data_IF_197769805317
#
_entry.id   IF_197769805317
#
_cell.length_a   1.000
_cell.length_b   1.000
_cell.length_c   1.000
_cell.angle_alpha   90.00
_cell.angle_beta   90.00
_cell.angle_gamma   90.00
#
_symmetry.space_group_name_H-M   'P 1'
#
loop_
_entity.id
_entity.type
_entity.pdbx_description
1 polymer ?
#
# COMPACT_ATOMS: atom_id res chain seq x y z
N UNK A 1 40.59 -47.20 -21.08
CA UNK A 1 40.19 -46.08 -19.74
C UNK A 1 39.68 -45.00 -19.81
N UNK A 2 38.41 -44.97 -20.46
CA UNK A 2 37.50 -43.71 -20.34
C UNK A 2 37.13 -43.16 -19.07
N UNK A 3 37.42 -41.62 -18.18
CA UNK A 3 37.29 -41.21 -17.65
C UNK A 3 36.10 -40.33 -18.07
N UNK A 4 34.68 -40.74 -17.42
CA UNK A 4 33.64 -39.80 -17.48
C UNK A 4 33.39 -38.86 -16.34
N UNK A 5 33.57 -37.66 -16.84
CA UNK A 5 33.39 -36.28 -16.43
C UNK A 5 32.21 -35.99 -16.36
N UNK A 6 31.35 -36.29 -15.64
CA UNK A 6 30.06 -35.93 -15.38
C UNK A 6 29.99 -34.07 -14.95
N UNK A 7 29.60 -33.33 -15.89
CA UNK A 7 28.86 -32.38 -15.41
C UNK A 7 28.18 -31.95 -14.65
N UNK A 8 28.37 -31.39 -13.67
CA UNK A 8 27.22 -31.14 -12.32
C UNK A 8 26.50 -29.63 -12.82
N UNK A 9 25.23 -29.90 -13.42
CA UNK A 9 24.61 -28.38 -13.75
C UNK A 9 24.12 -27.98 -12.71
N UNK A 10 24.38 -27.21 -11.87
CA UNK A 10 23.87 -26.91 -10.52
C UNK A 10 22.56 -25.56 -11.14
N UNK A 11 21.53 -26.28 -10.76
CA UNK A 11 20.08 -25.32 -11.00
C UNK A 11 20.10 -24.81 -10.22
N UNK A 12 20.22 -23.22 -10.11
CA UNK A 12 19.72 -21.59 -9.09
C UNK A 12 18.72 -21.10 -9.66
N UNK A 13 17.56 -21.88 -10.42
CA UNK A 13 16.88 -21.30 -11.18
C UNK A 13 14.96 -21.80 -9.92
N UNK A 14 15.77 -22.55 -9.03
CA UNK A 14 13.92 -22.80 -8.21
C UNK A 14 14.00 -22.04 -7.38
N UNK A 15 15.03 -21.50 -6.30
CA UNK A 15 14.88 -20.29 -5.51
C UNK A 15 13.95 -19.59 -5.67
N UNK A 16 13.99 -18.35 -6.71
CA UNK A 16 13.57 -17.54 -7.36
C UNK A 16 11.94 -17.53 -7.31
N UNK A 17 11.65 -18.77 -8.31
CA UNK A 17 10.47 -19.29 -8.75
C UNK A 17 9.65 -19.41 -7.10
N UNK A 18 9.63 -20.13 -6.34
CA UNK A 18 9.61 -20.38 -4.92
C UNK A 18 9.17 -19.24 -4.55
N UNK A 19 9.91 -18.39 -4.05
CA UNK A 19 9.62 -17.15 -3.25
C UNK A 19 8.24 -16.13 -4.14
N UNK A 20 8.50 -16.26 -5.37
CA UNK A 20 7.43 -15.32 -6.02
C UNK A 20 5.75 -16.10 -6.03
N UNK A 21 5.86 -17.30 -5.77
CA UNK A 21 4.79 -18.11 -5.53
C UNK A 21 4.05 -18.09 -4.21
N UNK A 22 5.18 -17.93 -3.39
CA UNK A 22 4.88 -17.48 -1.64
C UNK A 22 3.94 -16.43 -1.67
N UNK A 23 4.62 -15.69 -2.80
CA UNK A 23 4.06 -14.41 -2.05
C UNK A 23 2.63 -14.19 -2.99
N UNK A 24 2.10 -14.54 -4.20
CA UNK A 24 1.19 -14.64 -5.10
C UNK A 24 0.16 -15.16 -3.93
N UNK A 25 0.65 -16.74 -3.12
CA UNK A 25 -0.35 -17.24 -2.54
C UNK A 25 -0.58 -16.59 -1.32
N UNK A 26 -0.18 -15.67 -0.59
CA UNK A 26 -0.03 -14.55 0.28
C UNK A 26 -1.05 -13.83 0.25
N UNK A 27 -0.50 -13.07 -0.94
CA UNK A 27 -1.88 -11.85 -1.52
C UNK A 27 -2.97 -12.39 -1.87
N UNK A 28 -3.21 -13.63 -2.27
CA UNK A 28 -4.97 -14.69 -2.75
C UNK A 28 -5.08 -14.85 -1.32
N UNK A 29 -4.75 -14.53 0.06
CA UNK A 29 -5.39 -14.40 1.22
C UNK A 29 -6.20 -13.48 1.76
N UNK A 30 -5.52 -11.96 1.23
CA UNK A 30 -6.00 -10.95 1.48
C UNK A 30 -7.18 -9.87 0.88
N UNK A 31 -7.49 -9.18 1.22
CA UNK A 31 -8.96 -8.79 0.28
C UNK A 31 -7.92 -7.43 -0.90
N UNK A 32 -8.84 -7.44 -1.84
CA UNK A 32 -8.21 -6.84 -2.92
C UNK A 32 -8.68 -5.54 -2.79
N UNK A 33 -8.30 -4.19 -2.30
CA UNK A 33 -8.99 -3.26 -2.20
C UNK A 33 -8.83 -2.14 -3.08
N UNK A 34 -7.70 -1.96 -3.90
CA UNK A 34 -7.17 -1.47 -5.13
C UNK A 34 -8.52 -1.80 -6.07
N UNK A 35 -9.08 -0.77 -6.96
CA UNK A 35 -9.73 -0.68 -7.97
C UNK A 35 -8.68 0.26 -9.78
N UNK A 36 -8.17 -0.75 -9.95
CA UNK A 36 -7.83 -0.23 -11.50
C UNK A 36 -8.75 0.56 -12.38
N UNK A 37 -9.81 0.20 -12.34
CA UNK A 37 -10.96 0.80 -13.31
C UNK A 37 -11.54 2.01 -12.99
N UNK A 38 -10.63 2.82 -11.89
CA UNK A 38 -11.11 3.73 -11.08
C UNK A 38 -10.17 5.04 -11.31
N UNK A 39 -10.87 6.12 -11.90
CA UNK A 39 -10.20 7.97 -12.03
C UNK A 39 -9.99 7.94 -10.51
N UNK A 40 -8.20 8.11 -10.04
CA UNK A 40 -7.98 7.86 -8.95
C UNK A 40 -8.60 9.89 -8.34
N UNK A 41 -8.30 10.82 -9.48
CA UNK A 41 -8.14 12.16 -9.32
C UNK A 41 -9.56 12.74 -9.30
N UNK A 42 -10.57 12.34 -9.60
CA UNK A 42 -12.01 12.27 -9.65
C UNK A 42 -12.43 11.38 -8.46
N UNK A 43 -12.07 10.27 -7.78
CA UNK A 43 -11.72 9.57 -6.90
C UNK A 43 -11.94 10.56 -5.43
N UNK A 44 -10.90 11.02 -5.67
CA UNK A 44 -10.11 12.00 -4.34
C UNK A 44 -10.87 13.09 -4.40
N UNK A 45 -11.38 13.65 -5.47
CA UNK A 45 -11.89 15.02 -5.46
C UNK A 45 -13.78 14.73 -4.90
N UNK A 46 -14.06 13.57 -4.81
CA UNK A 46 -15.37 13.52 -4.36
C UNK A 46 -15.28 13.21 -3.18
N UNK A 47 -14.22 12.17 -2.61
CA UNK A 47 -13.90 11.92 -0.97
C UNK A 47 -13.05 13.11 -0.24
N UNK A 48 -13.18 14.37 -1.26
CA UNK A 48 -12.48 15.44 -0.04
C UNK A 48 -13.88 16.09 -0.04
N UNK A 49 -14.64 15.78 -0.47
CA UNK A 49 -15.88 16.52 -0.37
C UNK A 49 -16.88 16.26 0.60
N UNK A 50 -16.66 14.99 0.90
CA UNK A 50 -16.75 13.87 1.86
C UNK A 50 -16.48 14.07 3.27
N UNK A 51 -15.20 14.01 3.46
CA UNK A 51 -14.02 14.14 4.10
C UNK A 51 -14.29 15.98 4.68
N UNK A 52 -14.82 16.83 3.95
CA UNK A 52 -15.54 18.04 4.55
C UNK A 52 -16.76 17.84 5.50
N UNK A 53 -17.37 17.14 5.06
CA UNK A 53 -18.65 17.18 5.28
C UNK A 53 -18.90 16.59 6.44
N UNK A 54 -18.08 15.43 6.36
CA UNK A 54 -17.79 14.24 8.18
C UNK A 54 -17.19 14.90 8.88
N UNK A 55 -16.26 16.04 8.69
CA UNK A 55 -14.95 16.78 9.64
C UNK A 55 -13.90 15.69 10.17
N UNK A 56 -13.50 14.72 8.75
CA UNK A 56 -12.20 13.98 8.58
C UNK A 56 -11.75 14.46 7.45
N UNK A 57 -10.00 13.84 7.91
CA UNK A 57 -8.87 13.79 6.74
C UNK A 57 -9.02 12.87 5.77
N UNK A 58 -8.72 13.07 4.43
CA UNK A 58 -8.23 11.77 3.51
C UNK A 58 -7.26 11.03 3.62
N UNK A 59 -6.87 9.78 4.04
CA UNK A 59 -5.95 9.33 4.49
C UNK A 59 -5.84 8.46 2.69
N UNK A 60 -4.55 8.37 1.94
CA UNK A 60 -4.69 7.62 0.57
C UNK A 60 -3.25 7.00 0.77
N UNK A 61 -3.73 5.52 0.66
CA UNK A 61 -2.78 4.60 0.34
C UNK A 61 -2.09 4.62 -1.08
N UNK A 62 -0.76 4.83 -1.35
CA UNK A 62 -0.47 4.61 -2.82
C UNK A 62 -0.23 2.95 -3.01
N UNK A 63 -0.75 2.82 -4.08
CA UNK A 63 -0.42 1.05 -4.20
C UNK A 63 -0.77 0.49 -5.35
N UNK A 64 -1.52 -0.83 -5.19
CA UNK A 64 -2.06 -1.77 -6.19
C UNK A 64 -1.81 -3.37 -5.24
N UNK A 65 -2.78 -3.81 -6.16
CA UNK A 65 -3.37 -5.18 -5.57
C UNK A 65 -2.04 -6.14 -6.01
N UNK A 66 -1.31 -6.00 -6.38
CA UNK A 66 0.12 -6.32 -7.07
C UNK A 66 0.99 -6.57 -5.63
N UNK A 67 1.21 -5.57 -4.69
CA UNK A 67 2.34 -5.29 -3.82
C UNK A 67 1.38 -5.92 -2.06
N UNK A 68 2.15 -6.82 -2.06
CA UNK A 68 1.68 -7.65 -0.70
C UNK A 68 1.80 -6.63 0.74
N UNK A 69 2.71 -5.81 0.67
CA UNK A 69 2.50 -4.90 1.58
C UNK A 69 1.72 -4.06 1.85
N UNK A 70 1.19 -3.58 0.33
CA UNK A 70 0.39 -2.86 0.46
C UNK A 70 -1.12 -3.71 0.99
N UNK A 71 -1.62 -4.90 0.90
CA UNK A 71 -2.44 -6.14 1.19
C UNK A 71 -2.24 -5.54 2.94
N UNK A 72 -1.05 -6.09 3.51
CA UNK A 72 -0.30 -6.36 4.62
C UNK A 72 -0.84 -5.03 5.81
N UNK A 73 -0.94 -3.84 5.03
CA UNK A 73 -1.01 -3.01 5.79
C UNK A 73 -2.84 -2.47 5.75
N UNK A 74 -3.59 -2.77 4.68
CA UNK A 74 -4.74 -2.62 4.76
C UNK A 74 -5.34 -3.96 5.71
N UNK A 75 -4.93 -5.24 5.62
CA UNK A 75 -5.82 -5.99 6.61
C UNK A 75 -4.99 -5.65 8.02
N UNK A 76 -3.88 -5.21 8.62
CA UNK A 76 -3.87 -4.92 9.70
C UNK A 76 -4.73 -3.37 10.21
N UNK A 77 -4.86 -2.34 9.36
CA UNK A 77 -5.91 -1.86 9.99
C UNK A 77 -7.08 -1.33 9.87
N UNK A 78 -7.78 -2.67 9.12
CA UNK A 78 -8.99 -2.96 8.91
C UNK A 78 -9.32 -4.43 9.78
N UNK A 79 -8.48 -5.07 10.15
CA UNK A 79 -9.26 -6.18 10.92
C UNK A 79 -8.73 -6.28 12.27
N UNK A 80 -7.62 -5.15 13.24
CA UNK A 80 -7.33 -4.90 14.08
C UNK A 80 -8.10 -3.49 15.13
N UNK A 81 -9.21 -3.98 15.93
CA UNK A 81 -10.30 -3.04 16.42
C UNK A 81 -9.81 -1.96 16.66
N UNK A 82 -8.66 -1.80 17.45
CA UNK A 82 -8.15 -0.37 18.10
C UNK A 82 -7.63 0.43 16.53
N UNK A 83 -7.09 -0.10 15.56
CA UNK A 83 -6.61 0.85 14.81
C UNK A 83 -7.67 1.07 13.66
N UNK A 84 -8.82 0.18 13.27
CA UNK A 84 -9.73 0.90 12.92
C UNK A 84 -10.86 1.59 13.63
N UNK A 85 -10.71 1.42 14.77
CA UNK A 85 -11.58 2.76 15.54
C UNK A 85 -10.66 3.93 14.99
N UNK A 86 -9.63 4.40 14.82
CA UNK A 86 -9.17 5.64 14.91
C UNK A 86 -9.05 5.87 13.70
N UNK A 87 -9.15 4.52 12.45
CA UNK A 87 -9.28 5.36 11.18
C UNK A 87 -10.65 5.24 11.07
N UNK A 88 -11.35 4.60 11.36
CA UNK A 88 -12.57 5.47 10.85
C UNK A 88 -13.42 6.58 11.80
N UNK A 89 -12.81 7.29 12.61
CA UNK A 89 -13.17 8.27 13.54
C UNK A 89 -12.23 9.34 12.60
N UNK A 90 -11.38 8.96 12.13
CA UNK A 90 -10.27 10.70 11.59
C UNK A 90 -10.11 10.63 10.49
N UNK A 91 -10.81 9.74 9.44
CA UNK A 91 -10.43 9.35 8.21
C UNK A 91 -11.35 9.23 7.51
N UNK A 92 -11.10 9.59 6.27
CA UNK A 92 -11.72 8.78 4.87
C UNK A 92 -10.68 7.87 4.49
N UNK A 93 -10.82 6.60 4.22
CA UNK A 93 -9.41 5.61 3.84
C UNK A 93 -9.60 5.24 2.11
N UNK A 94 -8.49 5.77 0.93
CA UNK A 94 -8.79 5.42 0.02
C UNK A 94 -7.53 4.95 -0.51
N UNK A 95 -7.72 3.51 -1.14
CA UNK A 95 -6.91 3.05 -1.85
C UNK A 95 -6.36 3.66 -3.48
N UNK A 96 -5.42 4.37 -3.62
CA UNK A 96 -5.02 5.04 -5.24
C UNK A 96 -4.25 4.26 -5.67
N UNK A 97 -4.92 3.28 -6.62
CA UNK A 97 -4.56 2.32 -7.61
C UNK A 97 -3.08 3.16 -8.49
N UNK A 98 -2.26 2.01 -8.97
CA UNK A 98 -1.13 2.03 -9.51
C UNK A 98 -0.93 0.30 -9.88
N UNK A 99 -0.82 0.70 -11.28
CA UNK A 99 -1.14 -0.81 -12.11
C UNK A 99 -0.54 -0.22 -13.41
N UNK A 100 -0.63 -1.75 -14.18
CA UNK A 100 -0.11 -1.56 -15.74
C UNK A 100 -1.50 -1.44 -16.36
N UNK A 101 -2.64 -1.27 -15.88
CA UNK A 101 -4.03 -1.44 -16.68
C UNK A 101 -4.44 0.08 -16.37
N UNK A 102 -3.73 0.87 -15.25
CA UNK A 102 -3.94 2.78 -14.73
C UNK A 102 -3.36 2.61 -13.78
N UNK A 103 -2.45 3.95 -14.52
CA UNK A 103 -1.16 4.42 -13.74
C UNK A 103 -1.82 5.57 -12.77
N UNK A 104 -3.14 5.89 -13.10
CA UNK A 104 -3.40 7.13 -12.50
C UNK A 104 -2.71 8.14 -12.67
N UNK A 105 -2.28 8.49 -13.65
CA UNK A 105 -1.39 9.51 -14.13
C UNK A 105 -1.19 10.91 -13.32
N UNK A 106 -2.27 11.39 -13.35
CA UNK A 106 -2.94 12.94 -12.81
C UNK A 106 -3.05 13.06 -11.50
N UNK A 107 -3.80 11.61 -11.16
CA UNK A 107 -3.55 11.95 -9.48
C UNK A 107 -2.08 11.92 -9.06
N UNK A 108 -1.14 10.91 -9.14
CA UNK A 108 0.53 10.95 -9.11
C UNK A 108 0.81 12.00 -9.21
N UNK A 109 1.02 12.67 -10.63
CA UNK A 109 1.77 14.23 -10.84
C UNK A 109 0.92 15.13 -9.77
N UNK A 110 -0.33 15.14 -9.30
CA UNK A 110 -1.09 16.41 -8.25
C UNK A 110 -0.36 15.89 -7.22
N UNK A 111 -0.08 15.08 -6.53
CA UNK A 111 0.79 14.25 -5.12
C UNK A 111 1.88 14.19 -5.11
N UNK A 112 2.76 14.79 -6.50
CA UNK A 112 4.59 14.56 -6.59
C UNK A 112 4.93 13.49 -6.41
N UNK A 113 4.07 12.25 -6.93
CA UNK A 113 4.60 10.94 -7.72
C UNK A 113 5.25 10.13 -6.16
N UNK A 114 4.34 10.17 -4.77
CA UNK A 114 4.77 9.32 -4.35
C UNK A 114 5.14 8.21 -4.49
N UNK A 115 4.42 7.26 -4.67
CA UNK A 115 5.23 5.88 -5.50
C UNK A 115 6.54 5.68 -5.84
N UNK A 116 6.62 6.78 -6.97
CA UNK A 116 8.46 7.08 -7.00
C UNK A 116 8.90 7.32 -6.23
N UNK A 117 8.82 8.27 -5.22
CA UNK A 117 9.69 9.01 -4.23
C UNK A 117 9.98 8.34 -2.97
N UNK A 118 8.79 7.53 -2.74
CA UNK A 118 8.72 6.45 -1.35
C UNK A 118 8.64 4.91 -1.57
N UNK A 119 8.47 4.06 -2.79
CA UNK A 119 8.16 2.98 -2.47
C UNK A 119 6.32 2.85 -2.64
N UNK A 120 6.09 1.81 -2.01
CA UNK A 120 4.79 1.06 -2.29
C UNK A 120 4.61 0.10 -1.09
N UNK A 121 3.92 0.57 -0.20
CA UNK A 121 2.60 1.34 -0.41
C UNK A 121 3.17 2.68 0.50
N UNK A 122 3.25 4.15 -0.22
CA UNK A 122 3.33 5.34 0.43
C UNK A 122 1.76 5.68 0.99
N UNK A 123 2.22 6.39 2.27
CA UNK A 123 0.65 7.30 2.49
C UNK A 123 0.94 8.76 2.70
N UNK A 124 -0.62 9.14 1.89
CA UNK A 124 -0.44 10.81 2.36
C UNK A 124 -1.90 10.74 3.27
N UNK A 125 -1.68 12.03 3.94
CA UNK A 125 -3.07 12.40 4.38
C UNK A 125 -3.00 13.67 4.27
N UNK A 126 -4.53 14.06 3.50
CA UNK A 126 -4.88 15.28 2.85
C UNK A 126 -5.66 15.79 4.06
N UNK A 127 -5.98 17.30 4.31
CA UNK A 127 -7.14 17.96 5.10
C UNK A 127 -7.96 18.13 4.06
N UNK A 128 -9.36 18.31 4.70
CA UNK A 128 -10.68 18.34 3.68
C UNK A 128 -10.39 19.36 2.19
N UNK A 129 -9.54 19.92 2.05
CA UNK A 129 -9.02 20.87 0.76
C UNK A 129 -8.67 20.34 -0.50
N UNK A 130 -7.70 19.29 -0.01
CA UNK A 130 -6.96 18.39 -0.63
C UNK A 130 -4.92 18.53 -0.24
N UNK A 131 -5.09 19.35 0.36
CA UNK A 131 -3.72 20.18 1.28
C UNK A 131 -2.81 18.69 1.61
N UNK A 132 -1.68 18.78 1.17
CA UNK A 132 -1.06 17.33 1.56
C UNK A 132 -0.25 17.86 3.11
N UNK A 133 -0.51 17.27 3.95
CA UNK A 133 -0.40 17.31 5.55
C UNK A 133 0.88 16.92 5.59
N UNK A 134 0.70 15.59 4.99
CA UNK A 134 2.45 14.43 5.46
C UNK A 134 1.77 13.77 4.64
N UNK A 135 3.28 13.16 4.70
CA UNK A 135 3.60 11.72 3.73
C UNK A 135 4.45 10.86 4.66
N UNK A 136 3.93 9.06 4.69
CA UNK A 136 5.03 8.75 5.50
C UNK A 136 5.37 7.38 4.84
N UNK A 137 6.20 7.31 4.80
CA UNK A 137 6.69 5.81 4.32
C UNK A 137 6.80 4.64 4.93
N UNK A 138 6.12 3.49 3.81
CA UNK A 138 6.32 2.36 4.94
C UNK A 138 7.16 1.88 5.14
N UNK A 139 8.06 1.97 4.95
CA UNK A 139 9.46 1.52 6.23
C UNK A 139 9.47 1.60 7.29
N UNK A 140 9.46 2.93 7.29
CA UNK A 140 9.38 3.76 8.73
C UNK A 140 8.07 2.46 9.88
N UNK A 141 6.83 2.05 9.18
CA UNK A 141 6.21 1.33 9.48
C UNK A 141 6.52 0.09 10.04
N UNK A 142 7.32 -0.48 9.31
CA UNK A 142 7.57 -1.70 8.72
C UNK A 142 7.89 -2.64 10.59
N UNK A 143 7.64 -3.69 10.49
CA UNK A 143 8.43 -4.79 11.72
C UNK A 143 8.47 -6.06 10.72
N UNK A 144 9.87 -6.54 10.63
CA UNK A 144 9.65 -8.33 10.39
C UNK A 144 9.32 -7.84 9.08
N UNK A 145 8.16 -8.95 8.88
CA UNK A 145 7.68 -9.44 7.56
C UNK A 145 5.88 -8.50 7.73
N UNK A 146 5.72 -7.49 8.18
CA UNK A 146 5.04 -6.88 8.55
C UNK A 146 5.16 -5.52 9.10
N UNK A 147 4.07 -4.80 9.97
CA UNK A 147 3.81 -4.13 10.43
C UNK A 147 4.24 -3.77 11.54
N UNK A 148 4.80 -2.69 12.50
CA UNK A 148 4.22 -2.88 13.75
C UNK A 148 3.06 -1.57 14.55
N UNK A 149 2.20 -2.66 14.95
CA UNK A 149 1.01 -2.04 15.15
C UNK A 149 1.27 -0.60 15.86
N UNK A 150 2.52 -0.49 16.86
CA UNK A 150 2.46 0.35 17.53
C UNK A 150 2.89 1.67 16.63
N UNK A 151 3.95 1.32 16.15
CA UNK A 151 3.95 2.35 15.05
C UNK A 151 2.75 2.98 14.10
N UNK A 152 1.65 2.48 13.79
CA UNK A 152 0.83 2.40 12.78
C UNK A 152 0.14 3.16 13.64
N UNK A 153 -0.27 2.65 14.48
CA UNK A 153 -1.14 3.36 15.55
C UNK A 153 -0.76 4.82 16.19
N UNK A 154 1.17 5.49 16.31
CA UNK A 154 1.19 6.99 16.56
C UNK A 154 0.91 7.27 14.93
N UNK A 155 1.52 7.19 14.09
CA UNK A 155 1.05 7.36 12.32
C UNK A 155 -0.67 7.96 12.46
N UNK A 156 -1.76 7.19 12.53
CA UNK A 156 -2.75 7.23 12.60
C UNK A 156 -3.66 8.07 13.35
N UNK A 157 -2.96 7.76 14.32
CA UNK A 157 -3.19 9.40 15.81
C UNK A 157 -2.55 10.68 15.62
N UNK A 158 -1.67 10.73 14.05
CA UNK A 158 -1.06 12.36 14.00
C UNK A 158 0.15 12.53 15.02
N UNK A 159 1.11 11.62 15.30
CA UNK A 159 2.04 11.83 16.29
C UNK A 159 3.56 10.85 16.31
N UNK A 160 3.58 10.91 14.70
CA UNK A 160 5.21 10.74 14.12
C UNK A 160 6.13 11.93 13.76
#
# INVERSE_FOLDING_TARGET
>A
MYIFMALLCCTTTGVFAQNSEEINQERAKYEQPYRPEEDGDKRITELLKQAKKERKKLLVQVGGNWCVWCLRFNNLVTKTPELKRILDKKYIYYHLNFSPENKNEAAFKKYGNPGAKFGYPAFLILDSDGVVLSTQKSEELEEGKGYDPKKVKKFLQGRL
#
